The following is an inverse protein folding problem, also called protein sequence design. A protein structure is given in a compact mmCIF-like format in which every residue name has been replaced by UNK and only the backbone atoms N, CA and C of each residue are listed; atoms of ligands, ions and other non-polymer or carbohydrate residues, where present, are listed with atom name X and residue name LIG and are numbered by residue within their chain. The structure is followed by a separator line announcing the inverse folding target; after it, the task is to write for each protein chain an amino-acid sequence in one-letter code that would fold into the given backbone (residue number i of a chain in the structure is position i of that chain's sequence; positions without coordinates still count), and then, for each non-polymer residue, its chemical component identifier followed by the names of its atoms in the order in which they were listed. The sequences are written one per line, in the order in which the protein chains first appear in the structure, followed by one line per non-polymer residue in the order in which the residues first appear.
data_IF_565231120760
#
_entry.id   IF_565231120760
#
_cell.length_a   1.000
_cell.length_b   1.000
_cell.length_c   1.000
_cell.angle_alpha   90.00
_cell.angle_beta   90.00
_cell.angle_gamma   90.00
#
_symmetry.space_group_name_H-M   'P 1'
#
loop_
_entity.id
_entity.type
_entity.pdbx_description
1 polymer ?
#
# COMPACT_ATOMS: atom_id res chain seq x y z
N UNK A 1 25.64 5.03 -3.20
CA UNK A 1 24.42 5.28 -2.52
C UNK A 1 23.48 3.79 -2.76
N UNK A 2 22.74 3.46 -2.34
CA UNK A 2 21.88 2.28 -2.72
C UNK A 2 20.48 2.89 -2.92
N UNK A 3 19.76 2.36 -3.57
CA UNK A 3 18.14 2.19 -3.57
C UNK A 3 17.45 2.56 -2.67
N UNK A 4 17.76 1.74 -1.97
CA UNK A 4 17.04 1.92 -0.05
C UNK A 4 17.24 3.27 0.32
N UNK A 5 18.40 3.33 0.05
CA UNK A 5 19.23 5.14 1.33
C UNK A 5 18.52 6.37 0.54
N UNK A 6 18.18 6.07 -0.74
CA UNK A 6 17.45 7.46 -1.46
C UNK A 6 15.88 7.29 -1.47
N UNK A 7 15.34 6.33 -1.47
CA UNK A 7 14.09 6.20 -0.67
C UNK A 7 13.69 6.74 0.30
N UNK A 8 14.51 5.82 1.59
CA UNK A 8 14.70 6.35 2.91
C UNK A 8 14.72 7.56 3.40
N UNK A 9 16.47 8.02 3.04
CA UNK A 9 16.34 9.71 3.09
C UNK A 9 16.33 10.61 2.62
N UNK A 10 15.78 10.29 1.21
CA UNK A 10 15.72 11.66 0.48
C UNK A 10 13.84 11.58 -0.39
N UNK A 11 13.22 10.65 -0.15
CA UNK A 11 11.61 10.34 -1.02
C UNK A 11 12.25 10.31 -2.26
N UNK A 12 12.59 9.75 -2.81
CA UNK A 12 13.35 9.85 -4.33
C UNK A 12 12.62 8.79 -5.10
N UNK A 13 11.22 9.54 -5.78
CA UNK A 13 10.57 8.64 -6.69
C UNK A 13 10.65 7.91 -7.54
N UNK A 14 12.02 7.96 -8.12
CA UNK A 14 12.55 6.90 -9.12
C UNK A 14 13.26 6.02 -8.69
N UNK A 15 14.22 6.48 -7.10
CA UNK A 15 14.27 5.13 -6.85
C UNK A 15 13.19 3.76 -6.29
N UNK A 16 12.37 4.67 -5.55
CA UNK A 16 11.08 3.85 -5.16
C UNK A 16 10.30 3.36 -6.55
N UNK A 17 10.19 4.11 -7.86
CA UNK A 17 9.48 3.45 -9.23
C UNK A 17 10.65 2.25 -8.97
N UNK A 18 11.67 2.58 -9.31
CA UNK A 18 12.90 1.22 -9.70
C UNK A 18 12.95 -0.02 -8.56
N UNK A 19 12.72 0.29 -7.51
CA UNK A 19 12.48 -1.11 -6.19
C UNK A 19 11.21 -1.16 -6.61
N UNK A 20 10.20 -0.59 -6.85
CA UNK A 20 8.97 -1.72 -6.84
C UNK A 20 9.07 -2.18 -8.70
N UNK A 21 9.13 -1.98 -9.71
CA UNK A 21 10.08 -2.97 -10.41
C UNK A 21 10.82 -4.16 -10.06
N UNK A 22 12.12 -3.79 -9.79
CA UNK A 22 12.93 -4.89 -8.95
C UNK A 22 12.12 -5.69 -8.39
N UNK A 23 11.13 -5.80 -7.48
CA UNK A 23 10.41 -6.61 -6.08
C UNK A 23 9.08 -7.61 -6.80
N UNK A 24 8.57 -7.20 -8.49
CA UNK A 24 8.25 -7.30 -8.99
C UNK A 24 8.67 -8.87 -9.66
N UNK A 25 9.82 -9.72 -9.65
CA UNK A 25 10.80 -10.41 -9.89
C UNK A 25 10.57 -11.42 -8.72
N UNK A 26 10.72 -10.86 -7.67
CA UNK A 26 10.48 -11.34 -6.22
C UNK A 26 9.51 -12.39 -6.11
N UNK A 27 9.57 -13.38 -5.11
CA UNK A 27 8.55 -14.18 -4.37
C UNK A 27 7.65 -13.37 -3.41
N UNK A 28 6.53 -13.83 -3.31
CA UNK A 28 5.30 -13.06 -2.95
C UNK A 28 5.37 -12.45 -1.73
N UNK A 29 5.98 -13.35 -0.82
CA UNK A 29 6.05 -12.71 1.06
C UNK A 29 7.21 -11.64 0.45
N UNK A 30 8.10 -11.74 0.15
CA UNK A 30 9.35 -11.28 0.21
C UNK A 30 9.31 -9.72 -0.34
N UNK A 31 8.64 -9.75 -1.67
CA UNK A 31 8.11 -8.61 -2.30
C UNK A 31 7.09 -7.69 -1.29
N UNK A 32 5.77 -8.58 -0.60
CA UNK A 32 4.28 -7.53 -0.12
C UNK A 32 5.45 -7.20 1.12
N UNK A 33 6.36 -7.34 1.99
CA UNK A 33 6.82 -6.75 3.23
C UNK A 33 7.98 -6.01 2.78
N UNK A 34 8.50 -6.24 1.62
CA UNK A 34 9.35 -4.72 1.36
C UNK A 34 8.92 -3.55 0.71
N UNK A 35 7.76 -4.02 0.08
CA UNK A 35 6.67 -2.52 -0.20
C UNK A 35 5.79 -2.08 0.49
N UNK A 36 5.66 -2.96 1.85
CA UNK A 36 4.84 -1.93 2.81
C UNK A 36 5.60 -1.68 3.29
N UNK A 37 6.77 -1.80 3.50
CA UNK A 37 7.60 -1.17 4.38
C UNK A 37 8.03 0.24 3.89
N UNK A 38 8.74 -0.04 2.86
CA UNK A 38 9.19 1.41 1.46
C UNK A 38 7.58 2.56 1.47
N UNK A 39 6.89 2.08 0.81
CA UNK A 39 5.26 2.36 0.90
C UNK A 39 4.77 3.61 1.72
N UNK A 40 4.87 2.72 3.11
CA UNK A 40 5.16 3.46 4.48
C UNK A 40 5.92 4.75 4.46
N UNK A 41 7.12 4.10 4.34
CA UNK A 41 7.97 5.75 4.08
C UNK A 41 7.76 6.62 3.25
N UNK A 42 7.36 6.16 1.85
CA UNK A 42 7.30 7.47 0.58
C UNK A 42 5.72 7.72 1.10
N UNK A 43 4.35 7.22 1.68
CA UNK A 43 3.39 7.56 2.22
C UNK A 43 3.58 8.79 3.53
N UNK A 44 3.97 8.67 4.19
CA UNK A 44 4.15 8.76 5.64
C UNK A 44 5.12 10.53 5.62
N UNK A 45 6.71 9.93 5.10
CA UNK A 45 7.92 11.07 5.45
C UNK A 45 7.49 11.86 4.03
N UNK A 46 7.40 11.73 3.09
CA UNK A 46 6.93 12.64 1.98
C UNK A 46 5.73 12.32 1.62
N UNK A 47 4.75 12.21 1.74
CA UNK A 47 3.22 12.69 1.49
C UNK A 47 3.09 12.03 -0.09
N UNK A 48 3.83 10.65 -0.73
CA UNK A 48 3.40 10.63 -1.84
C UNK A 48 2.54 10.24 -1.94
N UNK A 49 1.36 10.37 -2.64
CA UNK A 49 -0.33 9.67 -2.64
C UNK A 49 -0.19 8.11 -3.58
N UNK A 50 0.79 8.06 -4.29
CA UNK A 50 -0.06 6.69 -5.27
C UNK A 50 0.89 5.54 -3.90
N UNK A 51 2.32 6.21 -3.35
CA UNK A 51 2.31 4.91 -2.14
C UNK A 51 1.82 4.88 -0.96
N UNK A 52 0.58 5.16 -0.73
CA UNK A 52 -0.70 4.87 0.22
C UNK A 52 -1.03 3.82 -0.69
N UNK A 53 -1.21 4.15 -2.00
CA UNK A 53 -2.49 2.59 -2.98
C UNK A 53 -1.41 1.89 -2.86
N UNK A 54 -0.05 1.74 -3.03
CA UNK A 54 0.74 0.62 -2.70
C UNK A 54 0.70 -0.09 -1.68
N UNK A 55 1.26 0.85 -1.14
CA UNK A 55 1.30 0.17 0.45
C UNK A 55 0.12 -0.51 0.80
N UNK A 56 -1.22 -0.57 0.54
CA UNK A 56 -2.65 -1.21 0.69
C UNK A 56 -2.74 -1.84 -0.20
N UNK A 57 -2.42 -1.97 -0.84
CA UNK A 57 -2.21 -3.38 -1.93
C UNK A 57 -1.29 -4.21 -2.30
N UNK A 58 -0.32 -3.76 -1.38
CA UNK A 58 0.82 -4.73 -0.81
C UNK A 58 0.00 -5.65 0.47
N UNK A 59 -1.09 -4.89 1.01
CA UNK A 59 -1.11 -5.82 2.55
C UNK A 59 -2.17 -6.66 2.12
N UNK A 60 -3.26 -6.58 1.33
CA UNK A 60 -4.31 -7.26 0.17
C UNK A 60 -3.54 -8.64 -0.02
N UNK A 61 -2.56 -7.77 -0.82
CA UNK A 61 -1.86 -9.31 -2.03
C UNK A 61 -1.27 -10.49 -0.81
N UNK A 62 -0.80 -9.82 0.50
CA UNK A 62 -0.70 -10.88 1.68
C UNK A 62 -1.55 -11.59 1.47
N UNK A 63 -3.02 -11.38 1.44
CA UNK A 63 -3.90 -12.19 1.45
C UNK A 63 -4.62 -12.84 0.17
N UNK A 64 -4.20 -12.75 -0.45
CA UNK A 64 -5.01 -13.34 -1.95
C UNK A 64 -5.91 -12.32 -2.13
N UNK A 65 -6.04 -10.87 -1.80
CA UNK A 65 -6.77 -10.11 -2.47
C UNK A 65 -6.86 -9.12 -3.40
N UNK A 66 -7.38 -9.06 -4.68
CA UNK A 66 -7.13 -8.68 -5.58
C UNK A 66 -7.49 -7.19 -5.48
N UNK A 67 -6.84 -6.17 -5.84
CA UNK A 67 -7.11 -4.46 -5.24
C UNK A 67 -7.19 -3.65 -6.76
N UNK A 68 -8.57 -3.70 -7.61
CA UNK A 68 -8.80 -2.86 -8.30
C UNK A 68 -9.45 -1.83 -7.79
N UNK A 69 -8.52 -0.79 -7.93
CA UNK A 69 -8.80 0.65 -7.42
C UNK A 69 -9.71 1.73 -8.15
N UNK A 70 -9.99 1.06 -9.42
CA UNK A 70 -11.15 1.46 -10.19
C UNK A 70 -12.36 0.94 -9.91
N UNK A 71 -12.81 0.04 -9.01
CA UNK A 71 -13.99 -0.52 -8.59
C UNK A 71 -13.75 -1.41 -7.40
N UNK A 72 -13.59 -0.68 -6.13
CA UNK A 72 -13.67 -0.60 -4.74
C UNK A 72 -14.70 -1.86 -3.82
N UNK A 73 -15.87 -1.75 -4.77
CA UNK A 73 -16.89 -2.60 -4.26
C UNK A 73 -16.30 -4.01 -4.33
N UNK A 74 -15.40 -4.29 -5.22
CA UNK A 74 -14.92 -5.21 -5.33
C UNK A 74 -13.79 -5.91 -4.07
N UNK A 75 -12.98 -5.00 -3.53
CA UNK A 75 -12.25 -5.03 -2.61
C UNK A 75 -12.86 -5.74 -1.31
N UNK A 76 -12.77 -6.94 -1.07
CA UNK A 76 -12.92 -7.86 0.52
C UNK A 76 -11.90 -7.83 1.16
N UNK A 77 -12.19 -6.99 2.57
CA UNK A 77 -10.95 -7.67 3.44
C UNK A 77 -11.11 -7.87 4.83
N UNK A 78 -12.44 -8.80 4.34
CA UNK A 78 -12.99 -9.74 5.35
C UNK A 78 -12.11 -10.58 5.72
N UNK A 79 -11.46 -11.62 4.69
CA UNK A 79 -10.85 -12.97 5.08
C UNK A 79 -9.75 -12.97 5.85
N UNK A 80 -9.25 -11.65 5.85
CA UNK A 80 -7.89 -10.78 6.85
C UNK A 80 -8.11 -11.13 8.16
N UNK A 81 -7.13 -11.85 8.99
CA UNK A 81 -7.08 -11.72 10.60
C UNK A 81 -7.59 -10.92 10.78
N UNK A 82 -7.99 -10.63 12.59
CA UNK A 82 -8.34 -9.65 13.37
C UNK A 82 -7.21 -8.09 13.34
N UNK A 83 -5.92 -8.41 13.50
CA UNK A 83 -4.75 -7.58 13.32
C UNK A 83 -4.48 -7.21 12.18
N UNK A 84 -4.50 -7.76 10.86
CA UNK A 84 -4.37 -7.23 9.66
C UNK A 84 -4.91 -6.73 8.74
N UNK A 85 -6.22 -7.29 9.50
CA UNK A 85 -7.35 -6.22 9.22
C UNK A 85 -7.93 -4.79 9.60
N UNK A 86 -6.96 -4.93 11.30
CA UNK A 86 -7.55 -3.56 12.00
C UNK A 86 -6.21 -2.60 11.17
N UNK A 87 -4.96 -3.18 11.00
CA UNK A 87 -4.49 -2.15 10.05
C UNK A 87 -4.49 -1.89 8.63
N UNK A 88 -5.21 -2.47 7.69
CA UNK A 88 -5.67 -2.73 6.82
C UNK A 88 -6.72 -1.04 6.76
N UNK A 89 -8.01 -1.24 8.04
CA UNK A 89 -8.79 -0.25 8.41
C UNK A 89 -8.30 0.94 8.56
N UNK A 90 -7.38 0.84 9.56
CA UNK A 90 -6.38 2.32 9.80
C UNK A 90 -6.04 2.85 8.67
N UNK A 91 -5.26 1.82 7.52
CA UNK A 91 -5.00 2.81 6.48
C UNK A 91 -5.60 3.57 5.35
N UNK A 92 -6.86 2.55 5.20
CA UNK A 92 -7.92 3.02 4.68
C UNK A 92 -8.58 4.35 5.48
N UNK A 93 -8.19 4.64 6.64
CA UNK A 93 -8.94 5.99 7.47
C UNK A 93 -8.00 6.63 7.16
N UNK A 94 -6.84 6.57 6.82
CA UNK A 94 -5.61 7.35 6.41
C UNK A 94 -5.77 8.37 5.02
N UNK A 95 -5.74 7.01 4.55
CA UNK A 95 -6.55 7.70 3.02
C UNK A 95 -7.02 8.33 2.62
N UNK A 96 -8.63 8.21 3.65
CA UNK A 96 -9.88 9.28 3.37
C UNK A 96 -9.42 10.25 4.08
N UNK A 97 -8.38 10.53 5.16
CA UNK A 97 -8.45 11.84 5.78
C UNK A 97 -7.43 12.58 4.92
N UNK A 98 -6.71 11.91 4.54
CA UNK A 98 -5.40 12.72 3.36
C UNK A 98 -6.47 12.57 1.59
N UNK A 99 -7.69 12.86 1.58
CA UNK A 99 -8.57 12.79 0.39
C UNK A 99 -7.45 11.83 -0.63
N UNK A 100 -7.12 10.69 -0.44
CA UNK A 100 -6.70 10.02 -1.21
C UNK A 100 -8.04 9.08 -1.90
N UNK A 101 -8.52 8.93 -0.95
CA UNK A 101 -9.88 8.23 -1.48
C UNK A 101 -11.12 8.83 -0.95
N UNK A 102 -12.27 9.05 -1.65
CA UNK A 102 -13.59 9.29 -1.29
C UNK A 102 -14.30 8.68 0.01
N UNK A 103 -14.84 9.11 1.13
CA UNK A 103 -16.31 8.13 1.74
C UNK A 103 -16.96 7.20 0.67
N UNK A 104 -17.31 7.70 -0.57
CA UNK A 104 -17.96 6.39 -1.04
C UNK A 104 -16.87 5.62 -1.57
N UNK A 105 -16.07 5.42 -2.05
CA UNK A 105 -14.76 4.19 -1.96
C UNK A 105 -14.53 3.76 -0.83
N UNK A 106 -14.49 4.63 0.25
CA UNK A 106 -14.37 3.58 2.03
C UNK A 106 -14.92 2.80 2.06
N UNK A 107 -16.61 3.62 2.02
CA UNK A 107 -17.65 2.66 2.51
C UNK A 107 -17.81 1.66 1.81
N UNK A 108 -18.13 1.72 0.41
CA UNK A 108 -17.92 0.31 -0.56
C UNK A 108 -16.99 -0.99 -0.69
N UNK A 109 -15.61 -0.66 0.19
CA UNK A 109 -14.95 -1.31 0.52
C UNK A 109 -15.57 -2.69 1.90
N UNK A 110 -16.02 -3.69 1.55
CA UNK A 110 -16.27 -4.65 2.75
C UNK A 110 -15.24 -5.23 3.19
N UNK A 111 -15.52 -5.15 4.79
CA UNK A 111 -14.87 -5.36 5.86
C UNK A 111 -14.77 -6.50 6.75
#
# INVERSE_FOLDING_TARGET
MTLFNLVKGKGDTIAYSKLFYFLMDSNKEGRTDTLIYYSKIMAEDFNNEGAYLDYFKAICEKYDINVDFGNYSSIDISPMNKFSKEKAENWLKKMLAKKIITKEQYDAIKK
#
